data_IF_804952258841
#
_entry.id   IF_804952258841
#
_cell.length_a   1.000
_cell.length_b   1.000
_cell.length_c   1.000
_cell.angle_alpha   90.00
_cell.angle_beta   90.00
_cell.angle_gamma   90.00
#
_symmetry.space_group_name_H-M   'P 1'
#
loop_
_entity.id
_entity.type
_entity.pdbx_description
1 polymer ?
#
# COMPACT_ATOMS: atom_id res chain seq x y z
N UNK A 1 -4.44 6.47 -9.73
CA UNK A 1 -3.24 5.32 -8.92
C UNK A 1 -2.81 6.59 -8.20
N UNK A 2 -1.74 6.12 -6.74
CA UNK A 2 -1.37 6.52 -5.81
C UNK A 2 -0.95 7.55 -6.58
N UNK A 3 0.54 7.98 -7.25
CA UNK A 3 1.18 8.72 -8.09
C UNK A 3 0.53 9.88 -8.58
N UNK A 4 -0.78 9.52 -9.05
CA UNK A 4 -1.59 10.18 -10.06
C UNK A 4 -2.45 11.11 -8.74
N UNK A 5 -2.81 10.45 -7.70
CA UNK A 5 -3.60 11.61 -6.47
C UNK A 5 -1.99 12.10 -5.95
N UNK A 6 -1.37 11.94 -5.64
CA UNK A 6 0.15 12.99 -4.85
C UNK A 6 -0.21 13.93 -5.75
N UNK A 7 -0.01 13.89 -7.28
CA UNK A 7 0.72 14.86 -7.93
C UNK A 7 -0.47 15.90 -8.41
N UNK A 8 -2.23 15.16 -8.31
CA UNK A 8 -2.94 16.30 -8.70
C UNK A 8 -3.62 17.04 -7.03
N UNK A 9 -3.44 16.15 -6.21
CA UNK A 9 -4.15 17.17 -5.51
C UNK A 9 -2.94 17.67 -4.24
N UNK A 10 -2.01 17.06 -4.61
CA UNK A 10 -0.58 17.71 -3.33
C UNK A 10 -1.45 17.59 -1.84
N UNK A 11 -1.05 16.58 -1.40
CA UNK A 11 -0.91 16.11 -0.02
C UNK A 11 -0.55 17.54 0.90
N UNK A 12 0.09 18.08 0.51
CA UNK A 12 0.33 19.31 1.88
C UNK A 12 -0.57 20.27 2.04
N UNK A 13 -1.91 20.36 0.62
CA UNK A 13 -2.45 21.11 0.66
C UNK A 13 -4.21 20.91 0.55
N UNK A 14 -4.01 19.38 0.67
CA UNK A 14 -5.10 18.37 0.59
C UNK A 14 -6.13 18.08 2.12
N UNK A 15 -7.48 18.39 1.36
CA UNK A 15 -8.35 18.51 2.53
C UNK A 15 -8.54 16.70 2.75
N UNK A 16 -8.47 16.15 1.41
CA UNK A 16 -8.94 14.93 0.99
C UNK A 16 -8.48 13.79 1.86
N UNK A 17 -7.06 13.89 2.24
CA UNK A 17 -6.03 12.49 3.09
C UNK A 17 -5.83 13.19 4.13
N UNK A 18 -6.24 12.38 5.57
CA UNK A 18 -5.58 12.77 6.47
C UNK A 18 -4.56 11.76 6.93
N UNK A 19 -3.23 12.31 7.24
CA UNK A 19 -1.81 11.65 7.75
C UNK A 19 -2.19 10.66 8.20
N UNK A 20 -3.05 10.48 8.91
CA UNK A 20 -3.52 9.17 10.48
C UNK A 20 -4.48 8.19 9.82
N UNK A 21 -4.56 8.08 7.87
CA UNK A 21 -5.09 7.12 7.41
C UNK A 21 -4.45 6.13 6.83
N UNK A 22 -4.83 5.11 7.01
CA UNK A 22 -4.09 3.56 6.68
C UNK A 22 -4.11 3.07 5.57
N UNK A 23 -3.49 2.58 4.42
CA UNK A 23 -3.93 1.91 3.12
C UNK A 23 -3.41 1.07 2.99
N UNK A 24 -3.64 0.11 2.44
CA UNK A 24 -3.22 -0.98 2.11
C UNK A 24 -3.05 -0.63 0.65
N UNK A 25 -1.61 -1.15 0.25
CA UNK A 25 -1.66 -1.04 -1.72
C UNK A 25 -0.63 -2.32 -2.39
N UNK A 26 -1.63 -2.49 -3.27
CA UNK A 26 -1.03 -4.08 -3.64
C UNK A 26 -0.29 -3.50 -5.46
N UNK A 27 1.16 -4.53 -5.66
CA UNK A 27 1.62 -3.71 -6.73
C UNK A 27 0.92 -5.19 -7.62
N UNK A 28 0.44 -4.50 -8.50
CA UNK A 28 -0.05 -5.13 -9.72
C UNK A 28 0.02 -5.58 -10.63
N UNK A 29 1.76 -5.54 -10.43
CA UNK A 29 2.63 -6.51 -11.70
C UNK A 29 2.69 -8.00 -10.78
N UNK A 30 2.51 -8.65 -9.57
CA UNK A 30 2.59 -9.48 -8.59
C UNK A 30 1.39 -10.37 -9.12
N UNK A 31 0.34 -10.06 -9.50
CA UNK A 31 -1.12 -10.48 -9.65
C UNK A 31 -0.85 -11.98 -9.92
N UNK A 32 -0.31 -11.85 -10.97
CA UNK A 32 -0.27 -13.38 -12.24
C UNK A 32 0.52 -13.96 -11.17
N UNK A 33 1.54 -14.07 -10.75
CA UNK A 33 2.62 -14.01 -10.30
C UNK A 33 1.53 -15.07 -9.11
N UNK A 34 1.03 -14.27 -8.11
CA UNK A 34 0.22 -14.79 -6.97
C UNK A 34 -0.79 -15.48 -7.29
N UNK A 35 -1.57 -15.40 -8.29
CA UNK A 35 -2.88 -16.03 -8.62
C UNK A 35 -2.17 -17.63 -8.53
N UNK A 36 -1.08 -17.70 -9.26
CA UNK A 36 -0.54 -19.06 -9.50
C UNK A 36 0.10 -19.59 -8.56
N UNK A 37 0.60 -18.80 -7.60
CA UNK A 37 0.87 -19.51 -6.55
C UNK A 37 0.03 -19.90 -5.73
N UNK A 38 -0.98 -18.96 -5.24
CA UNK A 38 -2.42 -19.64 -4.82
C UNK A 38 -2.99 -20.88 -5.53
N UNK A 39 -2.98 -21.37 -6.73
CA UNK A 39 -3.62 -22.30 -7.64
C UNK A 39 -2.77 -23.79 -6.89
N UNK A 40 -1.30 -23.43 -7.05
CA UNK A 40 -0.17 -24.47 -6.99
C UNK A 40 -0.46 -24.34 -5.17
N UNK A 41 0.05 -23.85 -4.25
CA UNK A 41 -1.25 -24.24 -3.16
C UNK A 41 -1.83 -24.93 -2.60
N UNK A 42 -3.13 -25.01 -3.49
CA UNK A 42 -4.58 -25.52 -3.47
C UNK A 42 -5.17 -24.34 -2.76
N UNK A 43 -5.04 -23.31 -2.71
CA UNK A 43 -5.97 -22.09 -2.19
C UNK A 43 -6.96 -21.60 -3.01
N UNK A 44 -8.13 -22.24 -2.63
CA UNK A 44 -9.15 -21.82 -2.97
C UNK A 44 -10.01 -20.32 -3.19
N UNK A 45 -9.67 -19.41 -1.90
CA UNK A 45 -10.07 -18.47 -1.75
C UNK A 45 -8.92 -17.64 -0.62
N UNK A 46 -8.39 -16.66 -1.67
CA UNK A 46 -7.02 -16.51 -1.33
C UNK A 46 -7.65 -14.24 -1.31
N UNK A 47 -7.55 -13.97 0.22
CA UNK A 47 -7.36 -12.07 0.22
C UNK A 47 -6.14 -11.51 -0.27
N UNK A 48 -5.35 -10.98 -0.93
CA UNK A 48 -4.37 -10.59 -1.32
C UNK A 48 -4.11 -8.62 -0.79
N UNK A 49 -3.91 -9.57 1.35
CA UNK A 49 -4.07 -8.04 1.42
C UNK A 49 -2.18 -7.92 1.91
N UNK A 50 -1.82 -6.56 1.36
CA UNK A 50 -0.40 -5.96 2.16
C UNK A 50 -0.74 -5.18 3.26
N UNK A 51 0.79 -5.33 4.12
CA UNK A 51 0.56 -4.19 5.74
C UNK A 51 0.35 -2.72 5.38
N UNK A 52 -0.72 -2.80 6.15
CA UNK A 52 -1.02 -0.96 6.16
C UNK A 52 -0.22 0.06 6.38
N UNK A 53 0.19 0.73 5.31
CA UNK A 53 0.73 2.19 5.81
C UNK A 53 0.21 3.40 5.79
N UNK A 54 0.57 4.31 7.04
CA UNK A 54 0.03 5.49 6.83
C UNK A 54 -0.08 6.69 6.14
N UNK A 55 -0.46 7.65 5.39
CA UNK A 55 -0.98 8.18 4.35
C UNK A 55 0.53 9.02 4.65
N UNK A 56 1.02 9.64 6.05
CA UNK A 56 1.89 10.32 6.26
C UNK A 56 3.66 9.46 5.85
N UNK A 57 3.41 8.64 6.04
CA UNK A 57 4.26 7.36 5.87
C UNK A 57 5.08 7.64 4.53
N UNK A 58 3.72 7.49 3.49
CA UNK A 58 3.93 7.36 1.91
C UNK A 58 4.77 8.30 1.99
N UNK A 59 3.62 9.52 1.87
CA UNK A 59 3.80 10.75 1.69
C UNK A 59 5.85 10.95 2.24
N UNK A 60 6.20 10.95 3.01
CA UNK A 60 7.46 11.51 3.30
C UNK A 60 8.19 10.41 2.69
N UNK A 61 8.11 9.06 2.35
CA UNK A 61 8.87 8.02 1.78
C UNK A 61 9.33 8.98 0.68
N UNK A 62 7.98 9.42 -0.36
CA UNK A 62 8.14 9.63 -1.87
C UNK A 62 8.11 10.90 -1.68
N UNK A 63 8.12 12.08 -1.09
CA UNK A 63 8.90 13.11 -1.55
C UNK A 63 9.59 13.78 -0.29
N UNK A 64 9.75 13.16 0.66
CA UNK A 64 11.06 13.72 1.14
C UNK A 64 10.65 15.14 2.25
N UNK A 65 9.39 15.07 2.36
CA UNK A 65 8.60 15.95 3.27
C UNK A 65 7.68 15.43 3.95
N UNK A 66 7.40 16.34 5.07
CA UNK A 66 6.60 16.38 6.33
C UNK A 66 5.14 16.31 5.49
N UNK A 67 4.33 15.99 5.73
CA UNK A 67 2.40 15.75 5.35
C UNK A 67 2.43 16.80 6.56
N UNK A 68 1.44 17.85 6.20
CA UNK A 68 0.69 18.46 6.71
C UNK A 68 -0.55 17.75 7.71
N UNK A 69 -0.87 17.96 8.87
CA UNK A 69 -2.19 18.19 9.57
C UNK A 69 -3.88 18.36 9.02
N UNK A 70 -4.63 17.85 9.03
CA UNK A 70 -5.93 18.56 8.39
C UNK A 70 -7.27 17.90 9.21
N UNK A 71 -8.14 18.13 9.07
CA UNK A 71 -9.11 17.81 9.80
C UNK A 71 -9.86 16.66 8.80
N UNK A 72 -9.68 16.52 7.30
CA UNK A 72 -10.12 14.80 6.63
C UNK A 72 -10.59 13.68 7.20
N UNK A 73 -11.60 13.21 7.51
CA UNK A 73 -11.87 11.86 7.49
C UNK A 73 -10.74 11.00 7.53
N UNK A 74 -10.39 10.21 8.74
CA UNK A 74 -9.60 9.56 9.09
C UNK A 74 -10.29 7.92 8.38
N UNK A 75 -9.00 7.21 7.99
CA UNK A 75 -9.39 6.40 6.67
C UNK A 75 -8.52 4.78 7.64
N UNK A 76 -8.76 3.93 8.01
CA UNK A 76 -8.39 2.64 8.12
C UNK A 76 -8.59 1.53 7.67
N UNK A 77 -8.06 0.98 6.60
CA UNK A 77 -7.85 -0.31 6.06
C UNK A 77 -6.92 -1.20 6.74
N UNK A 78 -7.58 -2.51 7.17
CA UNK A 78 -6.68 -3.43 7.39
C UNK A 78 -7.48 -4.84 7.03
N UNK A 79 -7.41 -5.42 6.37
CA UNK A 79 -7.88 -6.68 5.48
C UNK A 79 -6.31 -7.20 5.84
N UNK A 80 -7.07 -8.64 6.78
CA UNK A 80 -5.73 -9.64 6.79
C UNK A 80 -5.81 -10.69 5.62
N UNK A 81 -4.83 -11.65 5.18
CA UNK A 81 -4.44 -12.95 4.81
C UNK A 81 -4.71 -14.34 5.46
N UNK A 82 -5.39 -15.04 5.84
CA UNK A 82 -5.04 -16.57 6.01
C UNK A 82 -3.69 -17.30 5.81
N UNK A 83 -3.65 -17.06 4.69
CA UNK A 83 -2.75 -17.78 4.04
C UNK A 83 -1.01 -17.17 3.89
N UNK A 84 -0.95 -15.92 4.61
CA UNK A 84 0.21 -15.01 4.47
C UNK A 84 1.36 -15.81 4.72
N UNK A 85 1.16 -16.78 5.50
CA UNK A 85 2.52 -17.53 5.90
C UNK A 85 3.21 -18.43 4.85
N UNK A 86 2.70 -18.19 3.76
CA UNK A 86 2.74 -19.17 2.43
C UNK A 86 3.89 -17.96 1.75
N UNK A 87 3.64 -16.99 1.58
CA UNK A 87 4.04 -15.61 1.19
C UNK A 87 4.91 -14.83 1.64
N UNK A 88 4.88 -14.81 2.73
CA UNK A 88 6.04 -13.86 3.79
C UNK A 88 5.97 -14.37 5.26
N UNK A 89 7.10 -13.95 5.41
CA UNK A 89 7.26 -14.07 7.41
C UNK A 89 6.07 -13.26 8.23
N UNK A 90 5.30 -12.87 7.63
CA UNK A 90 4.43 -11.93 8.48
C UNK A 90 3.21 -12.72 8.26
N UNK A 91 2.41 -12.87 9.35
CA UNK A 91 1.55 -13.69 9.80
C UNK A 91 0.31 -13.03 9.04
N UNK A 92 -0.22 -11.54 8.88
CA UNK A 92 -1.49 -11.66 8.19
C UNK A 92 -0.94 -11.13 6.72
N UNK A 93 -0.48 -10.87 6.25
CA UNK A 93 -0.16 -9.90 4.74
C UNK A 93 0.99 -10.99 3.91
N UNK A 94 0.77 -10.85 2.60
CA UNK A 94 1.23 -11.05 1.90
C UNK A 94 2.52 -10.33 1.74
N UNK A 95 2.56 -9.00 1.64
CA UNK A 95 4.01 -8.23 1.84
C UNK A 95 3.81 -6.86 2.50
N UNK A 96 4.90 -7.16 3.12
CA UNK A 96 5.22 -6.25 4.12
C UNK A 96 5.46 -4.76 3.57
N UNK A 97 5.24 -3.48 4.48
CA UNK A 97 4.93 -2.29 4.03
C UNK A 97 6.85 -2.05 3.88
N UNK A 98 7.55 -2.71 3.81
CA UNK A 98 8.76 -2.12 2.98
C UNK A 98 8.93 -1.65 2.11
N UNK A 99 8.54 -3.75 1.42
CA UNK A 99 8.45 -3.91 -0.02
C UNK A 99 7.59 -3.36 -0.99
N UNK A 100 6.44 -2.89 -0.19
CA UNK A 100 5.27 -1.93 -0.65
C UNK A 100 5.93 -0.97 -1.01
N UNK A 101 6.72 0.11 0.09
CA UNK A 101 7.25 1.65 0.04
C UNK A 101 8.20 1.52 -1.25
N UNK A 102 9.09 0.65 -1.03
CA UNK A 102 10.21 0.17 -2.29
C UNK A 102 9.19 -0.03 -3.65
N UNK A 103 8.72 -0.43 -4.06
CA UNK A 103 7.39 -0.73 -5.26
C UNK A 103 6.85 0.84 -5.57
N UNK A 104 6.61 1.52 -4.40
CA UNK A 104 5.94 3.02 -4.72
C UNK A 104 7.11 3.77 -5.64
N UNK A 105 7.67 3.36 -4.60
CA UNK A 105 9.08 4.52 -5.20
C UNK A 105 9.62 4.33 -6.24
N UNK A 106 9.69 3.22 -6.79
CA UNK A 106 9.87 2.57 -8.37
C UNK A 106 9.42 3.66 -9.56
N UNK A 107 7.84 2.89 -8.46
CA UNK A 107 6.76 3.75 -9.79
C UNK A 107 6.94 5.18 -10.02
N UNK A 108 6.73 5.89 -8.22
CA UNK A 108 7.10 7.54 -8.04
C UNK A 108 8.17 8.08 -9.11
N UNK A 109 9.47 7.40 -9.22
CA UNK A 109 10.44 8.06 -10.06
C UNK A 109 10.30 7.73 -11.58
N UNK A 110 9.27 6.63 -12.00
CA UNK A 110 9.50 6.29 -13.44
C UNK A 110 8.16 7.15 -14.04
N UNK A 111 7.37 7.77 -12.78
CA UNK A 111 6.89 9.44 -13.41
C UNK A 111 7.01 10.54 -13.81
N UNK A 112 8.69 10.41 -12.52
CA UNK A 112 9.35 11.71 -13.05
C UNK A 112 10.33 11.58 -14.09
#
# INVERSE_FOLDING_TARGET
TLIKYIEKYNFTSSSLTNPNSKYQYYNLENLIKDIKAGFKLGVKCLNISTEPIYARDIYTFLTKKKMKSNNAKIYSANMISKYAKLWSDRKNYLYKKETILNDLRIFYKMKK
#
